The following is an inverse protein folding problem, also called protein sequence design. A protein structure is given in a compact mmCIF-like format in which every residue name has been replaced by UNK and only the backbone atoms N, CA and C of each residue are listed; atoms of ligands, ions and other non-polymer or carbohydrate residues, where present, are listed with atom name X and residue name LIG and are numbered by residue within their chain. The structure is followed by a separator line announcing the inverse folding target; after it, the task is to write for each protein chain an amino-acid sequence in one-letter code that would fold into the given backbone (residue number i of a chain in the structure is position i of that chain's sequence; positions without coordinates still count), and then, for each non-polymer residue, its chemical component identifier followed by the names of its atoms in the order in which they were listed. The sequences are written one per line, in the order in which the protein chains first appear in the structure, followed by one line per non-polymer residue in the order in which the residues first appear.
data_IF_188336491484
#
_entry.id   IF_188336491484
#
_cell.length_a   1.000
_cell.length_b   1.000
_cell.length_c   1.000
_cell.angle_alpha   90.00
_cell.angle_beta   90.00
_cell.angle_gamma   90.00
#
_symmetry.space_group_name_H-M   'P 1'
#
loop_
_entity.id
_entity.type
_entity.pdbx_description
1 polymer ?
#
# COMPACT_ATOMS: atom_id res chain seq x y z
N UNK A 1 8.94 -9.38 4.25
CA UNK A 1 10.11 -10.77 4.41
C UNK A 1 10.51 -10.67 2.86
N UNK A 2 9.91 -10.97 1.73
CA UNK A 2 10.37 -11.70 0.56
C UNK A 2 11.59 -10.19 0.07
N UNK A 3 10.68 -8.87 0.09
CA UNK A 3 11.33 -7.51 -0.22
C UNK A 3 12.85 -7.36 0.28
N UNK A 4 13.10 -7.91 1.55
CA UNK A 4 14.20 -7.68 2.51
C UNK A 4 15.42 -8.67 2.13
N UNK A 5 14.74 -9.60 1.73
CA UNK A 5 15.42 -11.13 1.03
C UNK A 5 16.20 -10.57 0.15
N UNK A 6 15.38 -9.82 -1.08
CA UNK A 6 16.00 -9.16 -2.36
C UNK A 6 16.62 -8.55 -2.55
N UNK A 7 16.95 -7.64 -1.09
CA UNK A 7 17.48 -6.42 -1.00
C UNK A 7 19.08 -6.52 -0.58
N UNK A 8 18.69 -8.11 0.47
CA UNK A 8 20.40 -8.87 0.75
C UNK A 8 20.83 -10.15 -0.08
N UNK A 9 20.04 -10.27 -0.94
CA UNK A 9 20.25 -11.39 -1.78
C UNK A 9 21.61 -10.24 -3.49
N UNK A 10 20.42 -9.00 -3.48
CA UNK A 10 21.52 -8.29 -4.37
C UNK A 10 22.77 -7.79 -3.55
N UNK A 11 23.07 -7.33 -2.33
CA UNK A 11 23.87 -6.89 -1.21
C UNK A 11 25.34 -8.24 -1.17
N UNK A 12 24.98 -8.94 -1.53
CA UNK A 12 25.58 -10.17 -1.40
C UNK A 12 25.67 -10.66 -2.84
N UNK A 13 25.66 -9.69 -4.03
CA UNK A 13 26.32 -10.35 -5.60
C UNK A 13 25.31 -11.60 -5.88
N UNK A 14 24.52 -12.42 -5.16
CA UNK A 14 23.72 -13.69 -5.49
C UNK A 14 22.49 -13.12 -6.65
N UNK A 15 22.91 -12.34 -8.02
CA UNK A 15 21.65 -12.09 -8.68
C UNK A 15 20.80 -12.66 -9.19
N UNK A 16 21.22 -14.56 -8.73
CA UNK A 16 20.18 -15.47 -9.47
C UNK A 16 19.15 -15.46 -8.63
N UNK A 17 19.06 -15.42 -7.24
CA UNK A 17 18.02 -15.50 -6.15
C UNK A 17 17.70 -14.22 -6.42
N UNK A 18 18.10 -13.20 -6.00
CA UNK A 18 17.45 -11.70 -6.40
C UNK A 18 16.42 -11.84 -7.62
N UNK A 19 16.51 -12.47 -8.56
CA UNK A 19 15.92 -12.40 -10.00
C UNK A 19 14.77 -13.08 -9.57
N UNK A 20 14.59 -14.71 -8.97
CA UNK A 20 13.93 -15.28 -8.86
C UNK A 20 12.37 -14.72 -7.34
N UNK A 21 13.19 -14.03 -6.92
CA UNK A 21 12.43 -13.27 -5.58
C UNK A 21 12.13 -12.10 -5.99
N UNK A 22 12.47 -11.51 -7.31
CA UNK A 22 12.06 -10.42 -7.58
C UNK A 22 10.71 -10.93 -8.89
N UNK A 23 10.67 -12.00 -9.29
CA UNK A 23 9.59 -12.51 -10.58
C UNK A 23 8.73 -13.14 -9.48
N UNK A 24 8.94 -13.42 -8.57
CA UNK A 24 7.79 -13.61 -7.13
C UNK A 24 7.25 -12.55 -7.25
N UNK A 25 7.76 -11.76 -6.54
CA UNK A 25 7.56 -10.38 -6.09
C UNK A 25 6.43 -9.45 -7.17
N UNK A 26 6.92 -10.08 -8.42
CA UNK A 26 6.16 -9.27 -9.38
C UNK A 26 4.88 -9.91 -9.93
N UNK A 27 4.84 -11.57 -9.40
CA UNK A 27 3.79 -12.26 -9.29
C UNK A 27 2.98 -11.73 -8.42
N UNK A 28 2.93 -11.22 -7.34
CA UNK A 28 1.87 -10.96 -5.87
C UNK A 28 1.51 -9.58 -6.16
N UNK A 29 2.72 -8.36 -7.11
CA UNK A 29 2.06 -7.23 -7.84
C UNK A 29 0.94 -7.35 -8.62
N UNK A 30 0.98 -8.78 -9.35
CA UNK A 30 -0.16 -8.77 -10.40
C UNK A 30 -0.81 -9.19 -9.89
N UNK A 31 -1.26 -9.84 -8.38
CA UNK A 31 -2.81 -10.31 -7.55
C UNK A 31 -3.84 -8.95 -8.06
N UNK A 32 -5.26 -9.77 -8.51
CA UNK A 32 -6.35 -9.17 -9.04
C UNK A 32 -6.58 -7.74 -8.83
N UNK A 33 -6.37 -7.60 -7.29
CA UNK A 33 -6.91 -6.15 -7.09
C UNK A 33 -5.86 -5.01 -7.59
N UNK A 34 -4.58 -5.67 -7.42
CA UNK A 34 -3.31 -4.84 -7.64
C UNK A 34 -3.05 -4.08 -9.01
N UNK A 35 -3.52 -4.87 -9.78
CA UNK A 35 -3.57 -4.73 -11.66
C UNK A 35 -4.93 -4.14 -11.66
N UNK A 36 -6.17 -4.27 -11.68
CA UNK A 36 -7.60 -3.42 -11.58
C UNK A 36 -7.17 -2.04 -11.44
N UNK A 37 -6.31 -1.58 -10.13
CA UNK A 37 -6.58 0.03 -9.59
C UNK A 37 -5.27 0.37 -10.76
N UNK A 38 -4.10 -0.28 -11.17
CA UNK A 38 -3.46 -0.10 -12.60
C UNK A 38 -4.22 0.27 -13.77
N UNK A 39 -4.54 -0.48 -14.19
CA UNK A 39 -5.45 -0.40 -15.11
C UNK A 39 -6.74 0.76 -15.23
N UNK A 40 -7.33 0.95 -13.94
CA UNK A 40 -8.27 2.00 -13.97
C UNK A 40 -7.34 3.53 -14.33
N UNK A 41 -6.38 3.55 -13.28
CA UNK A 41 -5.34 4.70 -13.89
C UNK A 41 -4.92 5.22 -15.04
N UNK A 42 -4.64 3.77 -15.76
CA UNK A 42 -4.02 4.09 -17.12
C UNK A 42 -5.79 4.54 -18.23
N UNK A 43 -6.71 4.04 -18.07
CA UNK A 43 -8.10 3.79 -18.62
C UNK A 43 -8.22 5.46 -18.55
N UNK A 44 -7.90 5.95 -16.95
CA UNK A 44 -8.45 7.59 -16.73
C UNK A 44 -7.54 8.45 -17.69
N UNK A 45 -6.28 8.21 -17.54
CA UNK A 45 -5.12 8.50 -18.26
C UNK A 45 -5.21 8.83 -19.70
N UNK A 46 -5.84 7.94 -20.42
CA UNK A 46 -5.91 7.80 -21.74
C UNK A 46 -7.28 8.18 -22.03
N UNK A 47 -8.28 9.05 -21.16
CA UNK A 47 -9.48 9.30 -21.47
C UNK A 47 -10.79 8.46 -21.87
N UNK A 48 -10.57 7.05 -21.40
CA UNK A 48 -11.22 5.97 -21.80
C UNK A 48 -12.00 5.20 -20.29
N UNK A 49 -13.06 6.54 -20.01
CA UNK A 49 -13.90 6.50 -18.78
C UNK A 49 -15.13 5.30 -18.98
N UNK A 50 -15.10 5.09 -19.81
CA UNK A 50 -16.23 3.32 -19.85
C UNK A 50 -15.08 2.73 -19.40
N UNK A 51 -14.38 2.16 -19.45
CA UNK A 51 -13.19 1.42 -19.37
C UNK A 51 -12.97 1.23 -17.92
N UNK A 52 -12.46 2.51 -17.10
CA UNK A 52 -12.10 2.78 -16.26
C UNK A 52 -13.38 2.69 -15.29
N UNK A 53 -14.63 2.93 -15.11
CA UNK A 53 -15.77 2.68 -14.82
C UNK A 53 -15.88 0.88 -14.90
N UNK A 54 -16.39 0.64 -15.38
CA UNK A 54 -15.99 -0.92 -15.47
C UNK A 54 -14.88 -1.86 -14.43
N UNK A 55 -13.32 -1.13 -14.62
CA UNK A 55 -12.55 -2.21 -13.62
C UNK A 55 -12.56 -1.72 -12.51
N UNK A 56 -13.24 -0.32 -12.01
CA UNK A 56 -14.09 0.29 -10.94
C UNK A 56 -15.16 -0.74 -10.49
N UNK A 57 -16.08 -0.93 -11.07
CA UNK A 57 -17.34 -1.81 -10.54
C UNK A 57 -16.70 -2.91 -10.70
N UNK A 58 -15.55 -3.73 -11.20
CA UNK A 58 -15.03 -5.34 -11.14
C UNK A 58 -13.94 -5.03 -9.87
N UNK A 59 -13.54 -3.91 -9.74
CA UNK A 59 -12.90 -4.09 -8.04
C UNK A 59 -13.15 -4.28 -7.31
N UNK A 60 -14.57 -3.33 -7.20
CA UNK A 60 -15.70 -3.16 -5.89
C UNK A 60 -16.26 -4.78 -5.77
N UNK A 61 -16.53 -5.27 -6.70
CA UNK A 61 -17.10 -6.67 -6.68
C UNK A 61 -16.22 -7.90 -5.45
N UNK A 62 -14.63 -7.93 -6.60
CA UNK A 62 -13.67 -8.43 -5.56
C UNK A 62 -13.29 -8.13 -4.37
N UNK A 63 -12.70 -6.79 -4.43
CA UNK A 63 -12.42 -6.05 -3.10
C UNK A 63 -13.09 -5.01 -2.60
N UNK A 64 -14.33 -4.67 -1.98
CA UNK A 64 -15.53 -3.78 -1.46
C UNK A 64 -14.44 -2.84 -0.47
N UNK A 65 -13.90 -2.82 -0.20
CA UNK A 65 -13.11 -1.77 0.72
C UNK A 65 -11.79 -1.67 0.59
N UNK A 66 -11.64 -1.96 -0.70
CA UNK A 66 -9.85 -1.63 -1.88
C UNK A 66 -10.06 0.06 -1.77
N UNK A 67 -11.40 0.57 -1.74
CA UNK A 67 -11.61 1.73 -2.36
C UNK A 67 -11.49 3.01 -1.05
N UNK A 68 -11.90 2.13 0.30
CA UNK A 68 -11.97 2.98 0.98
C UNK A 68 -10.15 4.00 1.21
N UNK A 69 -10.62 5.26 1.24
CA UNK A 69 -9.55 6.10 1.51
C UNK A 69 -9.88 6.50 2.52
N UNK A 70 -9.11 6.41 4.02
CA UNK A 70 -8.89 7.33 5.21
C UNK A 70 -7.58 7.23 5.09
N UNK A 71 -7.49 8.69 4.94
CA UNK A 71 -6.55 9.60 5.56
C UNK A 71 -6.30 10.98 6.11
N UNK A 72 -5.53 10.96 7.35
CA UNK A 72 -4.98 12.21 7.43
C UNK A 72 -3.96 12.75 7.75
N UNK A 73 -3.75 14.02 7.94
CA UNK A 73 -2.48 14.80 8.07
C UNK A 73 -2.57 15.94 8.88
N UNK A 74 -1.69 16.01 10.02
CA UNK A 74 -1.55 17.30 10.86
C UNK A 74 -0.11 17.51 11.17
N UNK A 75 -0.25 18.34 11.50
CA UNK A 75 0.85 19.27 11.57
C UNK A 75 1.14 19.82 13.26
N UNK A 76 1.97 19.83 14.12
CA UNK A 76 2.23 20.28 15.52
C UNK A 76 3.55 20.41 15.39
N UNK A 77 3.80 21.73 16.17
CA UNK A 77 5.22 22.37 16.32
C UNK A 77 6.38 21.84 15.24
N UNK A 78 5.75 22.22 13.80
CA UNK A 78 6.88 21.76 12.87
C UNK A 78 7.51 20.35 12.62
N UNK A 79 6.15 19.51 12.79
CA UNK A 79 6.39 18.11 12.95
C UNK A 79 5.06 17.65 12.31
N UNK A 80 5.09 16.94 10.98
CA UNK A 80 3.84 16.96 10.11
C UNK A 80 3.96 14.98 10.16
N UNK A 81 2.78 14.75 10.52
CA UNK A 81 2.48 13.15 10.38
C UNK A 81 1.40 12.97 9.34
N UNK A 82 1.60 12.31 8.89
CA UNK A 82 0.53 11.98 7.70
C UNK A 82 0.01 10.22 7.97
N UNK A 83 -0.94 9.78 7.55
CA UNK A 83 -1.44 8.62 8.02
C UNK A 83 -2.20 7.91 7.29
N UNK A 84 -1.76 7.21 6.36
CA UNK A 84 -2.67 6.27 5.77
C UNK A 84 -3.22 4.94 5.98
N UNK A 85 -5.21 4.59 6.35
CA UNK A 85 -5.18 3.25 6.85
C UNK A 85 -5.69 2.62 5.84
N UNK A 86 -5.11 1.18 5.85
CA UNK A 86 -5.65 0.05 4.58
C UNK A 86 -6.60 -0.76 5.14
N UNK A 87 -7.57 -1.33 4.97
CA UNK A 87 -8.35 -2.31 5.29
C UNK A 87 -7.19 -3.90 5.05
N UNK A 88 -7.49 -5.24 5.92
CA UNK A 88 -7.22 -6.17 5.18
C UNK A 88 -8.28 -7.30 5.41
N UNK A 89 -8.27 -7.59 3.86
CA UNK A 89 -9.28 -8.39 3.91
C UNK A 89 -9.06 -9.60 4.44
N UNK A 90 -7.82 -10.44 4.34
CA UNK A 90 -7.16 -11.70 4.68
C UNK A 90 -6.67 -12.09 6.07
N UNK A 91 -6.67 -11.44 6.72
CA UNK A 91 -7.15 -11.26 8.27
C UNK A 91 -8.48 -10.98 9.32
N UNK A 92 -9.70 -10.50 8.45
CA UNK A 92 -10.62 -9.68 8.90
C UNK A 92 -11.54 -11.36 9.07
N UNK A 93 -12.38 -11.65 10.28
CA UNK A 93 -13.65 -12.24 10.97
C UNK A 93 -14.66 -11.63 11.18
N UNK A 94 -15.32 -10.77 9.68
CA UNK A 94 -16.11 -9.26 9.77
C UNK A 94 -17.84 -10.54 10.49
N UNK A 95 -17.53 -12.13 10.57
CA UNK A 95 -18.83 -12.51 11.02
C UNK A 95 -18.53 -12.75 12.52
N UNK A 96 -17.71 -12.44 12.99
CA UNK A 96 -17.47 -12.32 14.91
C UNK A 96 -17.05 -10.94 15.23
N UNK A 97 -17.15 -10.39 14.41
CA UNK A 97 -16.96 -8.50 14.61
C UNK A 97 -16.16 -7.86 14.81
N UNK A 98 -14.65 -9.04 13.94
CA UNK A 98 -13.14 -8.76 14.19
C UNK A 98 -12.87 -7.99 13.03
N UNK A 99 -12.24 -6.78 12.91
CA UNK A 99 -11.48 -6.11 11.52
C UNK A 99 -10.43 -5.95 11.84
N UNK A 100 -9.51 -5.94 10.55
CA UNK A 100 -8.09 -5.22 10.79
C UNK A 100 -7.39 -4.80 10.14
N UNK A 101 -6.81 -3.46 10.55
CA UNK A 101 -6.61 -2.56 9.41
C UNK A 101 -4.77 -2.04 10.09
N UNK A 102 -4.66 -2.09 8.69
CA UNK A 102 -3.12 -1.69 8.49
C UNK A 102 -3.08 -0.21 8.09
N UNK A 103 -1.79 0.53 8.99
CA UNK A 103 -1.52 2.26 9.09
C UNK A 103 -0.12 2.22 8.37
N UNK A 104 -0.06 3.42 7.50
CA UNK A 104 1.09 3.81 7.10
C UNK A 104 1.39 5.29 7.50
N UNK A 105 2.23 5.25 8.59
CA UNK A 105 2.17 6.64 9.18
C UNK A 105 3.87 7.41 8.48
N UNK A 106 3.60 8.35 8.17
CA UNK A 106 4.91 9.13 7.65
C UNK A 106 5.08 10.45 8.48
N UNK A 107 6.13 10.14 9.61
CA UNK A 107 6.70 11.94 10.14
C UNK A 107 7.49 12.22 9.40
N UNK A 108 7.38 13.67 9.66
CA UNK A 108 8.41 14.54 9.03
C UNK A 108 8.63 15.72 9.55
N UNK A 109 10.03 16.10 10.06
CA UNK A 109 10.42 16.88 10.68
C UNK A 109 10.81 18.14 9.98
N UNK A 110 9.59 19.01 9.63
CA UNK A 110 10.13 20.65 9.25
C UNK A 110 10.27 21.62 9.58
N UNK A 111 10.95 21.04 11.30
CA UNK A 111 11.30 22.33 11.97
C UNK A 111 13.23 22.25 11.31
N UNK A 112 13.57 23.47 12.11
CA UNK A 112 15.03 23.24 12.40
C UNK A 112 15.81 22.89 13.44
N UNK A 113 15.02 22.29 14.37
CA UNK A 113 15.61 21.73 15.48
C UNK A 113 15.46 20.29 15.42
N UNK A 114 16.68 19.67 15.97
CA UNK A 114 16.54 18.07 16.00
C UNK A 114 15.69 17.36 16.95
N UNK A 115 14.68 16.44 16.35
CA UNK A 115 13.91 15.84 17.33
C UNK A 115 13.63 14.11 17.47
N UNK A 116 13.45 13.68 18.14
CA UNK A 116 13.56 12.05 18.37
C UNK A 116 11.92 11.50 18.92
N UNK A 117 11.45 10.39 18.01
CA UNK A 117 10.49 9.93 18.58
C UNK A 117 10.48 8.94 19.68
N UNK A 118 9.80 9.19 20.76
CA UNK A 118 10.10 8.41 21.89
C UNK A 118 9.22 7.32 22.50
N UNK A 119 7.94 7.93 22.34
CA UNK A 119 6.97 6.45 21.94
C UNK A 119 5.64 7.03 21.79
N UNK A 120 4.45 6.07 21.10
CA UNK A 120 3.05 6.28 21.35
C UNK A 120 2.12 5.64 22.21
N UNK A 121 1.15 6.47 22.10
CA UNK A 121 -0.06 6.00 23.02
C UNK A 121 -1.54 6.11 21.97
#
# INVERSE_FOLDING_TARGET
MLKQQMDIAAKSEDYKEAAIIHDSLKMFEEEEPVLLRRLIKEAVANERFEDAARYRDELKEIAPHSLLKCSSDATTLGIRVQVMSVYIEGCNMPSRGLYFFAYRIRISNNSDNPVQLLRRH
#
